data_IF_753562039946
#
_entry.id   IF_753562039946
#
_cell.length_a   1.000
_cell.length_b   1.000
_cell.length_c   1.000
_cell.angle_alpha   90.00
_cell.angle_beta   90.00
_cell.angle_gamma   90.00
#
_symmetry.space_group_name_H-M   'P 1'
#
loop_
_entity.id
_entity.type
_entity.pdbx_description
1 polymer ?
#
# COMPACT_ATOMS: atom_id res chain seq x y z
N UNK A 1 -11.77 -10.44 -14.50
CA UNK A 1 -10.51 -10.23 -14.58
C UNK A 1 -9.90 -11.60 -13.87
N UNK A 2 -8.32 -12.56 -14.59
CA UNK A 2 -8.12 -12.99 -13.76
C UNK A 2 -7.02 -12.95 -12.66
N UNK A 3 -7.24 -12.45 -11.65
CA UNK A 3 -6.77 -12.48 -10.51
C UNK A 3 -5.58 -13.32 -9.75
N UNK A 4 -5.74 -14.36 -10.10
CA UNK A 4 -4.07 -15.69 -9.78
C UNK A 4 -3.59 -15.53 -10.73
N UNK A 5 -3.71 -15.40 -11.90
CA UNK A 5 -2.96 -15.00 -12.90
C UNK A 5 -1.89 -13.68 -12.50
N UNK A 6 -2.56 -12.53 -12.51
CA UNK A 6 -2.04 -11.11 -12.37
C UNK A 6 -0.98 -11.41 -10.85
N UNK A 7 -1.47 -12.00 -9.56
CA UNK A 7 -0.54 -12.34 -8.86
C UNK A 7 0.67 -13.47 -8.72
N UNK A 8 0.26 -14.22 -9.83
CA UNK A 8 1.37 -15.61 -10.19
C UNK A 8 2.20 -15.08 -11.22
N UNK A 9 1.89 -13.88 -11.62
CA UNK A 9 2.54 -13.35 -13.17
C UNK A 9 4.11 -12.25 -11.53
N UNK A 10 3.76 -12.03 -10.98
CA UNK A 10 5.20 -11.17 -9.94
C UNK A 10 6.04 -12.18 -9.70
N UNK A 11 5.95 -13.22 -9.66
CA UNK A 11 6.84 -14.02 -9.49
C UNK A 11 6.86 -15.30 -10.47
N UNK A 12 6.67 -15.07 -11.40
CA UNK A 12 6.88 -15.19 -12.86
C UNK A 12 6.48 -17.37 -12.78
N UNK A 13 5.06 -17.37 -12.52
CA UNK A 13 4.56 -18.58 -11.53
C UNK A 13 5.56 -19.70 -11.08
N UNK A 14 6.57 -18.57 -10.14
CA UNK A 14 7.37 -19.68 -9.49
C UNK A 14 6.64 -20.60 -8.25
N UNK A 15 5.80 -19.91 -8.40
CA UNK A 15 4.62 -19.92 -6.72
C UNK A 15 3.34 -19.99 -7.40
N UNK A 16 2.31 -20.53 -6.51
CA UNK A 16 0.83 -20.34 -6.54
C UNK A 16 0.37 -19.69 -4.76
N UNK A 17 0.09 -18.50 -4.33
CA UNK A 17 -0.08 -18.18 -3.14
C UNK A 17 -1.76 -19.08 -2.64
N UNK A 18 -2.40 -19.53 -3.73
CA UNK A 18 -3.87 -19.90 -3.72
C UNK A 18 -3.60 -21.22 -3.35
N UNK A 19 -2.69 -22.09 -3.99
CA UNK A 19 -2.74 -23.77 -3.29
C UNK A 19 -2.01 -23.30 -2.36
N UNK A 20 -1.02 -22.43 -2.12
CA UNK A 20 -0.07 -23.18 -0.76
C UNK A 20 -0.87 -23.20 0.69
N UNK A 21 -0.49 -24.26 1.01
CA UNK A 21 -0.99 -25.37 2.26
C UNK A 21 -0.74 -24.27 3.31
N UNK A 22 0.10 -23.42 3.41
CA UNK A 22 0.23 -22.26 4.92
C UNK A 22 -0.51 -20.93 4.05
N UNK A 23 -1.59 -21.68 3.08
CA UNK A 23 -2.06 -20.10 3.17
C UNK A 23 -3.22 -20.00 4.35
N UNK A 24 -3.74 -18.46 4.49
CA UNK A 24 -5.14 -18.70 5.55
C UNK A 24 -6.21 -18.83 4.88
N UNK A 25 -7.00 -19.77 4.99
CA UNK A 25 -8.45 -20.31 4.53
C UNK A 25 -9.60 -19.36 4.71
N UNK A 26 -9.28 -18.92 6.07
CA UNK A 26 -10.64 -17.72 6.70
C UNK A 26 -10.06 -16.25 6.03
N UNK A 27 -9.15 -16.30 5.74
CA UNK A 27 -8.32 -14.68 4.99
C UNK A 27 -9.74 -14.87 4.14
N UNK A 28 -9.90 -13.20 4.06
CA UNK A 28 -10.72 -12.14 3.07
C UNK A 28 -10.45 -11.74 1.89
N UNK A 29 -9.10 -12.12 1.84
CA UNK A 29 -7.81 -11.13 0.72
C UNK A 29 -6.94 -12.44 0.51
N UNK A 30 -6.55 -12.67 -0.02
CA UNK A 30 -5.39 -13.13 -1.02
C UNK A 30 -3.89 -12.87 -0.69
N UNK A 31 -3.48 -11.40 -0.78
CA UNK A 31 -2.45 -10.84 -0.57
C UNK A 31 -2.23 -10.34 0.90
N UNK A 32 -3.10 -9.41 1.01
CA UNK A 32 -3.28 -8.55 1.80
C UNK A 32 -2.67 -9.13 3.60
N UNK A 33 -3.64 -10.18 3.60
CA UNK A 33 -4.04 -10.77 4.70
C UNK A 33 -3.07 -12.07 4.58
N UNK A 34 -2.34 -12.80 3.64
CA UNK A 34 -1.07 -13.69 3.63
C UNK A 34 0.16 -13.18 3.37
N UNK A 35 0.25 -11.60 3.73
CA UNK A 35 1.23 -10.87 3.50
C UNK A 35 2.49 -11.77 4.24
N UNK A 36 2.63 -12.36 5.38
CA UNK A 36 3.89 -12.76 5.68
C UNK A 36 3.94 -14.44 5.30
N UNK A 37 3.36 -15.06 4.39
CA UNK A 37 3.70 -16.34 3.45
C UNK A 37 4.18 -15.52 2.37
N UNK A 38 4.12 -14.38 2.01
CA UNK A 38 5.05 -13.64 0.95
C UNK A 38 6.07 -13.20 1.14
N UNK A 39 6.62 -12.62 2.57
CA UNK A 39 7.63 -12.58 2.96
C UNK A 39 8.43 -13.94 3.47
N UNK A 40 7.95 -14.67 3.49
CA UNK A 40 8.66 -15.87 4.57
C UNK A 40 9.03 -16.53 2.61
N UNK A 41 8.12 -16.57 2.06
CA UNK A 41 8.43 -17.15 0.55
C UNK A 41 9.64 -17.07 -0.51
N UNK A 42 9.79 -15.24 -0.27
CA UNK A 42 10.73 -14.30 -0.81
C UNK A 42 11.47 -13.42 -0.27
N UNK A 43 12.18 -13.85 1.08
CA UNK A 43 12.86 -13.25 1.97
C UNK A 43 14.14 -12.24 1.54
N UNK A 44 14.48 -12.42 0.03
CA UNK A 44 15.96 -11.69 -0.37
C UNK A 44 14.91 -10.16 -1.24
N UNK A 45 13.55 -10.91 -1.97
CA UNK A 45 12.98 -9.61 -2.53
C UNK A 45 12.05 -9.00 -2.11
N UNK A 46 12.19 -8.76 -0.33
CA UNK A 46 10.96 -7.73 0.28
C UNK A 46 12.13 -6.94 1.14
N UNK A 47 11.69 -5.60 0.71
CA UNK A 47 12.11 -4.40 1.48
C UNK A 47 10.94 -3.33 1.87
N UNK A 48 11.49 -2.13 2.50
CA UNK A 48 10.57 -1.34 3.35
C UNK A 48 10.62 0.28 2.45
N UNK A 49 9.57 0.08 1.75
CA UNK A 49 9.68 2.19 1.53
C UNK A 49 9.25 2.77 2.44
N UNK A 50 10.37 3.96 2.99
CA UNK A 50 10.78 4.62 4.36
C UNK A 50 11.24 5.97 3.93
N UNK A 51 10.78 6.51 4.79
CA UNK A 51 11.22 7.65 5.39
C UNK A 51 12.41 7.96 5.71
N UNK A 52 13.01 6.50 6.46
CA UNK A 52 14.23 6.96 6.80
C UNK A 52 15.31 6.03 6.55
N UNK A 53 16.56 6.41 6.19
CA UNK A 53 17.41 5.83 5.33
C UNK A 53 18.40 4.88 5.94
N UNK A 54 18.08 4.65 7.08
CA UNK A 54 18.85 3.65 8.24
C UNK A 54 17.74 2.69 9.29
N UNK A 55 18.00 1.41 9.24
CA UNK A 55 17.44 0.80 10.56
C UNK A 55 17.54 1.95 11.34
N UNK A 56 15.59 1.48 12.49
CA UNK A 56 16.00 1.86 13.66
C UNK A 56 16.74 1.09 14.80
N UNK A 57 17.77 1.63 15.42
CA UNK A 57 18.36 1.21 16.68
C UNK A 57 17.58 1.21 17.65
N UNK A 58 17.05 2.14 18.10
CA UNK A 58 16.68 3.22 19.85
C UNK A 58 15.17 2.82 18.97
N UNK A 59 14.10 2.28 19.44
CA UNK A 59 12.92 2.24 19.51
C UNK A 59 12.06 3.26 20.25
N UNK A 60 12.52 3.70 21.37
CA UNK A 60 12.28 4.72 22.25
C UNK A 60 12.71 6.19 21.76
N UNK A 61 13.49 6.69 21.15
CA UNK A 61 13.60 7.62 20.18
C UNK A 61 13.18 7.57 19.25
N UNK A 62 12.81 6.66 18.64
CA UNK A 62 11.82 6.96 17.59
C UNK A 62 10.38 7.15 17.91
N UNK A 63 9.58 6.40 18.92
CA UNK A 63 8.85 6.70 19.44
C UNK A 63 8.51 8.15 19.21
N UNK A 64 9.30 9.09 20.25
CA UNK A 64 9.36 10.51 20.72
C UNK A 64 9.47 11.39 19.10
N UNK A 65 10.49 10.98 18.73
CA UNK A 65 10.62 11.43 17.17
C UNK A 65 9.90 11.28 15.65
N UNK A 66 9.24 10.13 16.24
CA UNK A 66 7.94 9.43 15.00
C UNK A 66 6.81 10.56 14.98
N UNK A 67 6.53 10.23 13.74
CA UNK A 67 5.31 11.36 13.32
C UNK A 67 4.15 9.68 12.93
N UNK A 68 3.38 10.17 13.60
CA UNK A 68 2.33 8.94 13.26
C UNK A 68 1.05 9.84 13.44
N UNK A 69 -0.06 9.10 12.41
CA UNK A 69 -1.37 9.81 11.30
C UNK A 69 -2.01 9.86 12.85
N UNK A 70 -2.06 9.35 14.05
CA UNK A 70 -3.14 9.74 14.92
C UNK A 70 -2.65 10.85 15.58
N UNK A 71 -1.77 10.76 16.09
CA UNK A 71 -0.63 11.82 16.73
C UNK A 71 -0.69 13.90 16.26
N UNK A 72 -1.04 13.91 14.56
CA UNK A 72 -0.84 14.80 13.55
C UNK A 72 -2.38 15.34 14.24
N UNK A 73 -3.16 14.70 14.51
CA UNK A 73 -4.77 15.00 14.63
C UNK A 73 -4.97 15.91 15.90
N UNK A 74 -4.07 15.77 16.57
CA UNK A 74 -4.21 17.22 17.74
C UNK A 74 -2.32 18.01 17.81
N UNK A 75 -2.21 17.99 16.72
CA UNK A 75 -1.08 18.72 16.53
C UNK A 75 -0.87 19.44 15.06
N UNK A 76 -1.32 20.58 14.92
CA UNK A 76 -1.06 21.14 13.64
C UNK A 76 0.10 21.53 13.24
N UNK A 77 1.54 21.97 14.00
CA UNK A 77 2.48 21.39 13.29
C UNK A 77 2.73 20.00 12.97
N UNK A 78 2.68 19.17 13.38
CA UNK A 78 2.88 17.43 13.36
C UNK A 78 1.72 17.17 12.08
N UNK A 79 0.90 18.16 11.82
CA UNK A 79 -0.46 17.46 10.68
C UNK A 79 0.61 18.16 9.09
N UNK A 80 1.28 19.85 9.50
CA UNK A 80 2.15 20.23 8.11
C UNK A 80 3.28 19.05 8.00
N UNK A 81 4.26 18.64 8.98
CA UNK A 81 5.11 17.51 8.81
C UNK A 81 4.88 16.17 8.01
N UNK A 82 3.59 15.54 8.43
CA UNK A 82 3.08 14.13 8.31
C UNK A 82 2.49 14.68 6.67
N UNK A 83 1.74 15.45 6.55
CA UNK A 83 0.89 15.78 4.80
C UNK A 83 2.30 15.83 4.40
N UNK A 84 3.43 16.96 4.62
CA UNK A 84 4.68 16.79 3.27
C UNK A 84 5.06 15.15 3.24
N UNK A 85 5.56 14.38 4.17
CA UNK A 85 6.17 13.16 4.19
C UNK A 85 4.82 11.74 3.41
N UNK A 86 3.47 11.88 3.45
CA UNK A 86 2.62 11.60 2.94
C UNK A 86 2.76 12.08 1.33
N UNK A 87 2.64 13.34 0.95
CA UNK A 87 3.08 14.22 -0.70
C UNK A 87 4.03 12.86 -1.45
N UNK A 88 5.29 12.65 0.02
CA UNK A 88 6.82 12.03 -0.61
C UNK A 88 6.12 10.58 -1.16
N UNK A 89 5.31 9.73 -0.81
CA UNK A 89 4.45 8.95 -0.84
C UNK A 89 3.78 8.59 -2.08
N UNK A 90 2.62 9.51 -2.08
CA UNK A 90 1.88 9.69 -3.38
C UNK A 90 2.85 9.92 -4.77
N UNK A 91 3.52 11.23 -4.73
CA UNK A 91 4.38 11.08 -5.80
C UNK A 91 4.93 9.68 -6.30
N UNK A 92 5.76 8.99 -5.30
CA UNK A 92 6.30 7.98 -5.71
C UNK A 92 5.09 6.71 -6.73
N UNK A 93 3.74 6.94 -5.79
CA UNK A 93 2.96 6.05 -6.44
C UNK A 93 2.57 6.37 -7.74
N UNK A 94 2.46 7.92 -8.08
CA UNK A 94 2.41 8.40 -9.12
C UNK A 94 3.38 8.32 -10.37
N UNK A 95 4.17 8.02 -10.09
CA UNK A 95 5.25 8.00 -11.07
C UNK A 95 5.51 6.26 -11.19
N UNK A 96 5.10 5.21 -10.12
CA UNK A 96 4.86 3.87 -10.80
C UNK A 96 3.46 3.59 -11.39
N UNK A 97 2.36 4.30 -11.09
CA UNK A 97 1.25 4.05 -11.78
C UNK A 97 0.95 4.70 -13.42
N UNK A 98 2.15 5.75 -13.67
CA UNK A 98 1.99 6.32 -14.70
C UNK A 98 3.20 5.18 -15.91
N UNK A 99 3.66 4.59 -15.05
CA UNK A 99 4.52 3.12 -16.02
C UNK A 99 3.87 2.01 -15.90
N UNK A 100 2.78 1.47 -14.79
CA UNK A 100 2.20 0.43 -15.24
C UNK A 100 0.82 0.03 -14.73
N UNK A 101 0.04 -0.41 -14.85
CA UNK A 101 -1.13 -0.69 -14.47
C UNK A 101 -0.88 -1.17 -13.12
N UNK A 102 -2.24 -0.58 -12.24
CA UNK A 102 -1.97 -1.24 -10.93
C UNK A 102 -3.11 -1.50 -10.28
N UNK A 103 -3.47 -2.50 -9.83
CA UNK A 103 -4.48 -3.35 -9.30
C UNK A 103 -4.24 -3.37 -7.87
N UNK A 104 -5.52 -3.04 -7.09
CA UNK A 104 -5.53 -2.99 -5.73
C UNK A 104 -6.39 -4.17 -5.24
N UNK A 105 -5.75 -5.07 -4.23
CA UNK A 105 -6.66 -5.78 -3.28
C UNK A 105 -6.95 -4.99 -2.10
N UNK A 106 -7.80 -4.63 -1.29
CA UNK A 106 -7.83 -3.59 -0.38
C UNK A 106 -9.35 -4.43 1.06
N UNK A 107 -9.18 -4.03 1.70
CA UNK A 107 -10.36 -4.37 2.81
C UNK A 107 -11.11 -3.49 2.73
N UNK A 108 -11.38 -2.30 2.13
CA UNK A 108 -12.39 -1.17 1.82
C UNK A 108 -14.00 -1.64 2.13
N UNK A 109 -13.94 -3.35 1.65
CA UNK A 109 -15.29 -3.42 1.51
C UNK A 109 -15.88 -3.44 2.84
N UNK A 110 -14.90 -4.24 3.55
CA UNK A 110 -15.29 -4.94 5.08
C UNK A 110 -15.39 -3.34 5.97
N UNK A 111 -14.47 -2.27 5.98
CA UNK A 111 -15.10 -1.62 6.90
C UNK A 111 -16.44 -0.58 6.98
N UNK A 112 -16.40 -0.03 8.09
CA UNK A 112 -17.40 0.88 8.17
C UNK A 112 -17.05 1.85 7.28
N UNK A 113 -17.60 2.40 6.13
CA UNK A 113 -17.60 3.50 5.33
C UNK A 113 -17.70 4.94 6.60
N UNK A 114 -18.51 4.98 7.72
CA UNK A 114 -18.85 6.24 8.12
C UNK A 114 -17.49 6.71 9.04
N UNK A 115 -17.01 5.99 9.40
CA UNK A 115 -15.26 6.12 10.77
C UNK A 115 -14.84 6.50 9.34
N UNK A 116 -14.53 5.80 7.70
CA UNK A 116 -13.29 6.42 7.23
C UNK A 116 -13.68 7.65 6.82
N UNK A 117 -14.56 7.98 6.59
CA UNK A 117 -15.36 9.57 6.03
C UNK A 117 -15.16 10.35 6.95
N UNK A 118 -14.82 10.51 8.26
CA UNK A 118 -14.60 11.43 9.20
C UNK A 118 -13.52 12.16 9.26
N UNK A 119 -12.24 10.71 8.62
CA UNK A 119 -10.77 11.39 8.57
C UNK A 119 -10.89 11.37 7.24
N UNK A 120 -11.45 12.18 6.09
CA UNK A 120 -11.14 12.80 5.02
C UNK A 120 -11.91 14.09 5.20
N UNK A 121 -11.20 14.75 4.87
CA UNK A 121 -11.72 16.54 4.89
C UNK A 121 -12.44 17.47 2.94
N UNK A 122 -12.45 16.55 2.20
CA UNK A 122 -12.82 16.65 0.74
C UNK A 122 -13.90 15.95 0.47
N UNK A 123 -14.97 16.96 -0.02
CA UNK A 123 -16.16 16.16 -0.25
C UNK A 123 -16.26 15.17 -1.37
N UNK A 124 -15.27 15.90 -2.25
CA UNK A 124 -15.05 14.72 -3.63
C UNK A 124 -14.75 13.59 -3.24
N UNK A 125 -13.87 13.60 -2.38
CA UNK A 125 -13.01 11.94 -2.36
C UNK A 125 -14.29 11.36 -1.34
N UNK A 126 -14.61 11.85 -0.92
CA UNK A 126 -15.79 11.29 0.65
C UNK A 126 -16.66 10.31 -0.46
N UNK A 127 -17.28 11.70 -1.79
CA UNK A 127 -18.19 11.02 -2.37
C UNK A 127 -17.42 9.46 -3.05
N UNK A 128 -16.29 9.41 -3.67
CA UNK A 128 -15.64 8.73 -4.36
C UNK A 128 -15.09 7.51 -3.73
N UNK A 129 -15.28 7.44 -2.30
CA UNK A 129 -15.18 6.48 -0.92
C UNK A 129 -16.43 5.43 -1.35
N UNK A 130 -17.48 6.46 -0.99
CA UNK A 130 -18.42 5.98 -0.79
C UNK A 130 -19.21 4.92 -2.43
N UNK A 131 -18.72 5.43 -3.87
CA UNK A 131 -19.13 4.83 -4.57
C UNK A 131 -17.80 3.58 -5.29
N UNK A 132 -16.61 3.87 -4.88
CA UNK A 132 -15.78 2.51 -4.60
C UNK A 132 -16.31 1.66 -3.74
N UNK A 133 -16.63 1.84 -2.50
CA UNK A 133 -17.38 0.82 -1.31
C UNK A 133 -18.50 0.31 -2.10
N UNK A 134 -19.42 1.00 -2.61
CA UNK A 134 -20.72 0.67 -3.56
C UNK A 134 -20.06 -0.81 -4.27
N UNK A 135 -19.32 -0.11 -5.28
CA UNK A 135 -18.93 -0.78 -6.29
C UNK A 135 -17.69 -2.46 -5.97
N UNK A 136 -17.44 -2.54 -4.96
CA UNK A 136 -16.74 -3.30 -4.41
C UNK A 136 -17.85 -4.50 -3.41
N UNK A 137 -18.45 -3.86 -2.78
CA UNK A 137 -19.69 -4.32 -2.38
C UNK A 137 -20.86 -5.07 -3.24
N UNK A 138 -20.91 -4.52 -4.61
CA UNK A 138 -21.99 -5.12 -5.45
C UNK A 138 -21.19 -6.20 -6.09
N UNK A 139 -20.23 -6.31 -6.53
CA UNK A 139 -19.55 -7.29 -7.01
C UNK A 139 -18.64 -8.79 -6.26
N UNK A 140 -18.74 -8.19 -5.22
CA UNK A 140 -18.16 -9.10 -3.79
C UNK A 140 -17.17 -9.40 -4.37
N UNK A 141 -16.35 -8.26 -4.56
CA UNK A 141 -14.95 -8.48 -4.82
C UNK A 141 -13.57 -7.72 -3.96
N UNK A 142 -12.88 -7.97 -3.59
CA UNK A 142 -12.19 -7.10 -3.04
C UNK A 142 -10.88 -6.81 -3.11
N UNK A 143 -10.80 -6.88 -4.66
CA UNK A 143 -10.01 -6.32 -5.61
C UNK A 143 -10.37 -5.21 -6.75
N UNK A 144 -9.47 -4.52 -7.00
CA UNK A 144 -10.01 -3.26 -8.57
C UNK A 144 -8.52 -2.65 -9.03
N UNK A 145 -9.00 -2.96 -10.80
CA UNK A 145 -8.01 -2.26 -11.27
C UNK A 145 -8.34 -0.51 -10.86
N UNK A 146 -7.27 0.07 -11.34
CA UNK A 146 -7.11 1.56 -10.91
C UNK A 146 -6.87 2.33 -12.14
N UNK A 147 -8.13 3.28 -12.88
CA UNK A 147 -7.91 3.86 -14.10
C UNK A 147 -7.80 5.07 -13.55
N UNK A 148 -8.32 5.88 -12.45
CA UNK A 148 -7.98 7.18 -12.06
C UNK A 148 -6.73 7.47 -11.04
N UNK A 149 -6.28 8.55 -11.05
CA UNK A 149 -5.24 9.07 -10.28
C UNK A 149 -5.77 9.21 -8.53
N UNK A 150 -7.11 9.85 -8.85
CA UNK A 150 -7.88 10.20 -7.29
C UNK A 150 -8.27 8.83 -6.41
N UNK A 151 -8.66 7.51 -7.47
CA UNK A 151 -8.74 6.44 -6.61
C UNK A 151 -7.26 5.51 -6.20
N UNK A 152 -6.01 5.90 -7.04
CA UNK A 152 -4.82 5.48 -6.38
C UNK A 152 -4.73 6.43 -4.97
N UNK A 153 -4.95 8.22 -5.05
CA UNK A 153 -4.28 8.50 -4.29
C UNK A 153 -5.32 8.29 -2.91
N UNK A 154 -6.41 8.18 -3.27
CA UNK A 154 -7.62 7.95 -1.92
C UNK A 154 -7.29 6.66 -1.58
N UNK A 155 -7.20 5.45 -1.90
CA UNK A 155 -6.79 4.34 -0.75
C UNK A 155 -5.20 4.05 -0.63
N UNK A 156 -4.41 5.15 -1.12
CA UNK A 156 -3.18 5.19 -0.85
C UNK A 156 -2.95 6.09 0.64
N UNK A 157 -3.64 7.13 0.51
CA UNK A 157 -3.94 8.04 1.86
C UNK A 157 -4.57 7.22 2.70
N UNK A 158 -5.64 6.55 2.64
CA UNK A 158 -6.26 5.88 3.96
C UNK A 158 -5.38 4.62 4.12
N UNK A 159 -4.53 4.10 3.37
CA UNK A 159 -3.31 3.22 3.80
C UNK A 159 -2.32 3.51 4.90
N UNK A 160 -1.74 5.11 4.29
CA UNK A 160 -1.07 5.84 5.15
C UNK A 160 -1.35 6.31 6.76
N UNK A 161 -2.83 6.71 6.80
CA UNK A 161 -3.80 7.38 7.66
C UNK A 161 -4.05 5.80 8.96
N UNK A 162 -3.71 4.61 8.36
CA UNK A 162 -4.21 3.14 9.29
C UNK A 162 -5.53 3.32 8.89
N UNK A 163 -6.40 3.96 8.16
CA UNK A 163 -7.57 3.62 7.98
C UNK A 163 -7.98 2.49 7.39
N UNK A 164 -6.95 2.11 6.35
CA UNK A 164 -7.73 0.87 5.35
C UNK A 164 -6.17 0.41 4.81
N UNK A 165 -6.29 -0.87 5.50
CA UNK A 165 -5.35 -2.11 4.45
C UNK A 165 -5.63 -2.18 3.49
N UNK A 166 -4.71 -2.18 2.03
CA UNK A 166 -5.11 -2.34 0.45
C UNK A 166 -3.12 -2.86 0.43
N UNK A 167 -3.04 -3.58 -1.33
CA UNK A 167 -1.61 -3.89 -1.17
C UNK A 167 -2.21 -3.76 -3.18
N UNK A 168 -0.96 -2.21 -2.78
CA UNK A 168 -1.45 -1.81 -4.62
C UNK A 168 0.21 -3.26 -5.60
N UNK A 169 -0.48 -3.53 -6.43
CA UNK A 169 0.25 -4.39 -7.44
C UNK A 169 0.27 -4.07 -8.54
N UNK A 170 1.80 -3.80 -9.07
CA UNK A 170 2.21 -2.93 -10.71
C UNK A 170 2.68 -4.26 -11.21
N UNK A 171 1.49 -4.37 -12.05
CA UNK A 171 1.71 -5.94 -12.53
C UNK A 171 2.85 -5.50 -13.94
N UNK A 172 3.19 -4.36 -14.45
CA UNK A 172 4.45 -4.19 -15.49
C UNK A 172 5.60 -4.50 -14.89
N UNK A 173 5.97 -3.87 -13.71
CA UNK A 173 7.44 -4.05 -13.04
C UNK A 173 7.46 -4.79 -12.09
N UNK A 174 6.39 -5.94 -11.68
CA UNK A 174 6.07 -6.97 -10.73
C UNK A 174 6.62 -6.85 -9.41
N UNK A 175 6.00 -5.42 -8.55
CA UNK A 175 6.08 -4.75 -7.73
C UNK A 175 4.52 -5.21 -6.93
N UNK A 176 4.97 -5.03 -5.75
CA UNK A 176 3.92 -5.31 -4.64
C UNK A 176 3.84 -4.29 -3.28
N UNK A 177 3.14 -3.16 -3.13
CA UNK A 177 3.36 -2.31 -2.13
C UNK A 177 2.17 -2.72 -0.66
N UNK A 178 2.36 -3.22 0.18
CA UNK A 178 1.52 -3.06 1.39
C UNK A 178 1.18 -1.81 2.55
N UNK A 179 -0.16 -1.28 1.70
CA UNK A 179 0.10 0.05 3.04
C UNK A 179 -0.74 -0.87 4.59
N UNK A 180 -1.19 0.45 5.46
CA UNK A 180 -1.44 0.29 6.78
C UNK A 180 -0.67 0.01 7.90
N UNK A 181 1.15 0.15 7.54
CA UNK A 181 2.26 0.20 7.76
C UNK A 181 3.09 1.45 8.58
N UNK A 182 2.21 2.34 8.80
CA UNK A 182 2.18 3.91 9.26
C UNK A 182 2.97 4.27 7.72
N UNK A 183 4.38 5.13 8.15
CA UNK A 183 5.26 5.72 7.02
C UNK A 183 6.64 4.94 6.84
N UNK A 184 5.82 3.24 6.54
CA UNK A 184 7.28 2.24 6.56
C UNK A 184 6.46 1.18 5.82
N UNK A 185 6.09 1.17 4.45
CA UNK A 185 5.38 0.08 3.35
C UNK A 185 6.51 -1.03 3.26
N UNK A 186 5.90 -2.12 3.91
CA UNK A 186 6.70 -3.55 2.84
C UNK A 186 6.50 -3.57 1.28
N UNK A 187 7.61 -4.24 0.93
CA UNK A 187 7.47 -4.01 -0.69
C UNK A 187 8.24 -5.10 -1.59
N UNK A 188 7.42 -5.92 -2.46
CA UNK A 188 7.71 -6.89 -3.16
C UNK A 188 8.78 -6.40 -4.09
N UNK A 189 9.31 -6.88 -4.98
CA UNK A 189 10.27 -6.64 -6.18
C UNK A 189 10.75 -7.75 -6.54
N UNK A 190 9.91 -8.58 -7.89
CA UNK A 190 10.44 -9.55 -8.42
C UNK A 190 11.29 -9.29 -9.75
N UNK A 191 11.92 -8.34 -9.65
CA UNK A 191 13.03 -8.14 -10.73
C UNK A 191 14.37 -7.07 -10.00
N UNK A 192 15.50 -7.85 -9.90
CA UNK A 192 16.74 -6.80 -9.72
C UNK A 192 16.66 -5.21 -10.19
N UNK A 193 16.29 -4.97 -11.81
CA UNK A 193 16.05 -3.96 -11.99
C UNK A 193 15.32 -2.62 -11.83
N UNK A 194 14.04 -3.89 -11.49
CA UNK A 194 13.06 -2.81 -10.91
C UNK A 194 13.09 -2.14 -9.15
N UNK A 195 13.98 -3.60 -8.93
CA UNK A 195 14.51 -2.68 -7.38
C UNK A 195 15.43 -1.66 -7.77
N UNK A 196 15.97 -1.36 -8.56
CA UNK A 196 17.27 -0.27 -8.24
C UNK A 196 16.21 1.01 -9.34
N UNK A 197 15.56 0.45 -10.41
CA UNK A 197 14.47 1.62 -10.83
C UNK A 197 13.58 2.43 -10.01
N UNK A 198 12.73 1.64 -8.73
CA UNK A 198 12.28 1.92 -7.55
C UNK A 198 13.22 2.74 -6.47
N UNK A 199 14.92 2.33 -6.04
CA UNK A 199 15.59 3.36 -5.36
C UNK A 199 15.69 4.31 -6.11
N UNK A 200 15.33 4.62 -7.31
CA UNK A 200 15.91 5.89 -8.09
C UNK A 200 14.97 6.52 -7.77
N UNK A 201 13.71 6.26 -7.86
CA UNK A 201 12.44 6.70 -7.42
C UNK A 201 12.18 7.35 -6.41
N UNK A 202 12.33 6.67 -5.60
CA UNK A 202 12.46 6.99 -4.00
C UNK A 202 13.08 8.06 -3.39
N UNK A 203 14.52 7.70 -3.69
CA UNK A 203 15.94 8.68 -3.15
C UNK A 203 15.43 10.19 -3.89
N UNK A 204 14.95 10.22 -5.20
CA UNK A 204 14.57 11.31 -5.93
C UNK A 204 13.94 12.01 -5.34
N UNK A 205 12.38 11.39 -4.70
CA UNK A 205 11.09 11.66 -3.90
C UNK A 205 11.20 12.00 -2.33
N UNK A 206 12.53 12.07 -1.74
CA UNK A 206 12.99 11.99 -0.57
C UNK A 206 12.52 10.58 0.36
N UNK A 207 12.53 9.19 -0.30
CA UNK A 207 12.09 8.10 0.52
C UNK A 207 13.58 7.17 0.21
N UNK A 208 12.79 6.44 0.78
CA UNK A 208 14.18 4.88 0.84
C UNK A 208 13.69 3.72 0.53
N UNK A 209 14.40 2.80 -0.46
CA UNK A 209 14.07 1.42 -0.13
C UNK A 209 14.73 0.56 0.56
N UNK A 210 14.61 0.20 1.48
CA UNK A 210 15.77 -0.39 2.12
C UNK A 210 15.56 -2.19 2.15
#
# INVERSE_FOLDING_TARGET
>A
MNIESIINGLWDYKWDISTDPSKDLEASTLLLENNELVFSRFPTDIYTLDRYPFQIVDYRKFEESNIFYEKSLENKNLADVYKKEEEKFIRVFQILWSNSSVYVETMLQYKNIESIITAVSDEAKINRIRDLHKQLNSRNENMLEIQDFIDLQLLLELGLREQVSSVFIFETIKLCIWSNFDLNMPVYSGSKSNTELLRLICTTEGLYLR
#
